data_IF_871450254308
#
_entry.id   IF_871450254308
#
_cell.length_a   1.000
_cell.length_b   1.000
_cell.length_c   1.000
_cell.angle_alpha   90.00
_cell.angle_beta   90.00
_cell.angle_gamma   90.00
#
_symmetry.space_group_name_H-M   'P 1'
#
loop_
_entity.id
_entity.type
_entity.pdbx_description
1 polymer ?
#
# COMPACT_ATOMS: atom_id res chain seq x y z
N UNK A 1 5.16 -19.35 -9.94
CA UNK A 1 4.03 -19.26 -8.93
C UNK A 1 3.25 -17.89 -9.45
N UNK A 2 1.64 -18.90 -9.51
CA UNK A 2 0.71 -18.57 -10.07
C UNK A 2 0.79 -16.99 -9.58
N UNK A 3 -0.08 -15.65 -10.37
CA UNK A 3 -0.99 -14.79 -9.51
C UNK A 3 -1.45 -14.94 -8.62
N UNK A 4 -2.34 -15.78 -8.72
CA UNK A 4 -3.37 -16.20 -8.04
C UNK A 4 -2.41 -16.45 -6.30
N UNK A 5 -1.15 -17.31 -6.11
CA UNK A 5 -1.03 -17.31 -4.53
C UNK A 5 0.05 -16.35 -4.52
N UNK A 6 0.51 -15.17 -4.93
CA UNK A 6 1.16 -13.97 -4.82
C UNK A 6 0.12 -13.37 -4.27
N UNK A 7 -0.92 -13.35 -4.47
CA UNK A 7 -2.76 -12.93 -4.18
C UNK A 7 -2.77 -12.83 -2.65
N UNK A 8 -2.59 -14.21 -2.69
CA UNK A 8 -2.91 -15.10 -1.29
C UNK A 8 -1.61 -14.82 -0.03
N UNK A 9 -0.57 -14.75 -0.67
CA UNK A 9 0.33 -13.80 0.17
C UNK A 9 0.41 -12.69 0.79
N UNK A 10 -0.18 -12.02 -0.61
CA UNK A 10 -0.03 -10.49 -0.20
C UNK A 10 -1.54 -10.17 0.78
N UNK A 11 -2.19 -10.50 0.66
CA UNK A 11 -3.54 -10.37 1.92
C UNK A 11 -3.20 -11.07 3.22
N UNK A 12 -1.92 -11.40 3.44
CA UNK A 12 -1.45 -11.24 5.21
C UNK A 12 -1.06 -10.27 5.47
N UNK A 13 -0.81 -8.65 4.36
CA UNK A 13 0.19 -7.52 4.96
C UNK A 13 -1.18 -6.70 5.63
N UNK A 14 -0.57 -6.12 6.60
CA UNK A 14 -1.56 -5.16 7.68
C UNK A 14 -2.18 -4.10 7.25
N UNK A 15 -3.37 -3.54 7.24
CA UNK A 15 -3.90 -2.05 6.68
C UNK A 15 -4.59 -2.20 8.15
N UNK A 16 -4.53 -0.63 7.86
CA UNK A 16 -5.78 0.34 8.60
C UNK A 16 -7.03 0.75 8.11
N UNK A 17 -7.73 0.51 8.72
CA UNK A 17 -9.01 0.63 9.04
C UNK A 17 -9.86 1.46 9.83
N UNK A 18 -10.90 2.17 9.41
CA UNK A 18 -11.93 2.87 10.44
C UNK A 18 -13.56 1.78 9.92
N UNK A 19 -13.51 1.63 11.29
CA UNK A 19 -14.60 0.49 11.43
C UNK A 19 -16.09 1.45 11.44
N UNK A 20 -17.23 0.93 10.99
CA UNK A 20 -18.54 1.30 11.31
C UNK A 20 -19.07 1.05 12.34
N UNK A 21 -18.93 0.22 13.37
CA UNK A 21 -19.23 -0.99 13.92
C UNK A 21 -18.49 -1.14 14.99
N UNK A 22 -19.44 -1.71 16.20
CA UNK A 22 -18.54 -1.83 17.52
C UNK A 22 -18.99 -3.61 17.57
N UNK A 23 -17.71 -4.00 18.14
CA UNK A 23 -16.69 -5.02 17.93
C UNK A 23 -15.89 -5.54 19.10
N UNK A 24 -16.22 -6.74 20.08
CA UNK A 24 -15.43 -6.80 20.80
C UNK A 24 -13.77 -7.80 20.26
N UNK A 25 -12.47 -7.79 20.76
CA UNK A 25 -11.36 -8.70 20.42
C UNK A 25 -11.79 -9.84 20.06
N UNK A 26 -11.63 -10.50 18.43
CA UNK A 26 -12.22 -11.51 18.14
C UNK A 26 -10.41 -12.07 18.10
N UNK A 27 -10.18 -13.52 18.32
CA UNK A 27 -9.32 -14.42 18.97
C UNK A 27 -9.32 -15.40 17.44
N UNK A 28 -8.61 -15.22 16.82
CA UNK A 28 -8.06 -16.30 15.67
C UNK A 28 -7.04 -16.99 15.91
N UNK A 29 -6.36 -17.76 15.22
CA UNK A 29 -5.35 -18.97 15.57
C UNK A 29 -4.41 -17.78 15.00
N UNK A 30 -4.32 -16.95 14.02
CA UNK A 30 -2.93 -16.00 13.63
C UNK A 30 -2.71 -15.04 14.54
N UNK A 31 -3.45 -14.83 15.51
CA UNK A 31 -3.12 -13.23 16.82
C UNK A 31 -4.84 -12.49 16.84
N UNK A 32 -4.74 -11.98 17.78
CA UNK A 32 -6.09 -11.07 18.24
C UNK A 32 -6.20 -10.01 17.46
N UNK A 33 -7.51 -9.81 17.19
CA UNK A 33 -7.69 -8.52 16.56
C UNK A 33 -9.13 -7.54 16.90
N UNK A 34 -8.60 -6.43 16.84
CA UNK A 34 -9.81 -5.48 17.53
C UNK A 34 -9.23 -4.94 18.87
N UNK A 35 -9.95 -3.94 20.04
CA UNK A 35 -11.65 -4.14 19.87
C UNK A 35 -11.83 -3.12 18.48
N UNK A 36 -12.86 -3.25 17.92
CA UNK A 36 -13.32 -2.56 16.82
C UNK A 36 -14.27 -1.04 17.46
N UNK A 37 -13.87 -0.28 17.27
CA UNK A 37 -14.70 0.80 18.18
C UNK A 37 -14.69 1.97 16.74
N UNK A 38 -16.15 2.13 16.47
CA UNK A 38 -16.29 3.00 15.78
C UNK A 38 -15.23 4.37 15.12
N UNK A 39 -15.27 4.97 14.44
CA UNK A 39 -14.33 5.80 14.06
C UNK A 39 -13.74 6.09 14.29
N UNK A 40 -12.57 5.06 15.32
CA UNK A 40 -11.53 4.68 15.98
C UNK A 40 -10.83 3.61 14.88
N UNK A 41 -8.94 4.73 14.04
CA UNK A 41 -8.47 3.47 13.56
C UNK A 41 -7.90 2.30 13.99
N UNK A 42 -8.18 1.43 13.34
CA UNK A 42 -7.63 -0.50 13.91
C UNK A 42 -6.75 -0.73 12.92
N UNK A 43 -5.89 -1.79 12.79
CA UNK A 43 -4.56 -2.54 11.88
C UNK A 43 -5.69 -4.30 12.16
N UNK A 44 -5.75 -4.46 11.01
CA UNK A 44 -6.22 -5.75 10.70
C UNK A 44 -5.91 -6.00 8.92
N UNK A 45 -5.39 -7.51 9.12
CA UNK A 45 -5.00 -8.12 7.98
C UNK A 45 -5.70 -7.84 6.48
N UNK A 46 -5.07 -7.32 5.14
CA UNK A 46 -6.17 -7.08 4.25
C UNK A 46 -6.96 -7.56 3.27
N UNK A 47 -7.27 -9.28 3.91
CA UNK A 47 -8.47 -9.96 3.39
C UNK A 47 -9.86 -9.56 4.13
N UNK A 48 -9.27 -9.33 5.35
CA UNK A 48 -10.44 -9.43 6.30
C UNK A 48 -11.26 -7.49 6.18
N UNK A 49 -9.91 -6.40 5.89
CA UNK A 49 -10.17 -5.13 5.21
C UNK A 49 -11.27 -5.08 4.13
N UNK A 50 -10.83 -5.97 2.84
CA UNK A 50 -11.79 -5.83 1.88
C UNK A 50 -13.08 -6.41 2.24
N UNK A 51 -12.87 -7.45 2.82
CA UNK A 51 -14.37 -8.14 3.09
C UNK A 51 -15.44 -7.16 3.89
N UNK A 52 -14.93 -6.37 5.13
CA UNK A 52 -15.21 -5.60 5.95
C UNK A 52 -16.07 -4.18 4.51
N UNK A 53 -14.97 -3.77 3.91
CA UNK A 53 -15.06 -2.85 3.08
C UNK A 53 -16.33 -2.92 1.83
N UNK A 54 -16.18 -4.49 1.50
CA UNK A 54 -17.40 -4.92 0.52
C UNK A 54 -18.89 -4.68 1.12
N UNK A 55 -18.65 -5.11 2.71
CA UNK A 55 -20.01 -5.05 3.20
C UNK A 55 -20.38 -3.61 3.91
N UNK A 56 -19.48 -2.65 3.30
CA UNK A 56 -19.61 -1.37 3.51
C UNK A 56 -19.37 -0.75 5.33
N UNK A 57 -18.71 -1.70 5.70
CA UNK A 57 -18.57 -1.91 7.42
C UNK A 57 -17.10 -1.16 7.75
N UNK A 58 -16.55 -0.49 6.72
CA UNK A 58 -15.15 0.52 7.13
C UNK A 58 -15.07 1.10 6.18
N UNK A 59 -14.09 1.67 6.30
CA UNK A 59 -13.27 2.98 5.41
C UNK A 59 -11.71 2.25 5.58
N UNK A 60 -11.25 2.15 4.21
CA UNK A 60 -9.42 1.81 4.73
C UNK A 60 -9.11 3.12 4.21
N UNK A 61 -7.98 3.29 5.21
CA UNK A 61 -7.11 4.29 5.18
C UNK A 61 -6.02 3.78 4.30
N UNK A 62 -5.25 4.40 3.47
CA UNK A 62 -4.19 4.50 2.56
C UNK A 62 -3.18 4.38 3.15
N UNK A 63 -1.96 3.29 2.76
CA UNK A 63 -0.36 3.19 3.78
C UNK A 63 -0.04 4.66 3.02
N UNK A 64 1.55 5.00 3.84
CA UNK A 64 2.03 6.47 3.55
C UNK A 64 2.75 6.42 2.47
N UNK A 65 3.12 4.85 2.07
CA UNK A 65 3.77 4.92 0.72
C UNK A 65 2.64 5.19 -0.42
N UNK A 66 1.69 5.19 -0.68
CA UNK A 66 0.25 4.99 -1.32
C UNK A 66 -0.23 6.75 -1.92
N UNK A 67 0.66 7.85 -0.99
CA UNK A 67 0.31 9.40 -1.32
C UNK A 67 0.80 9.44 -2.34
N UNK A 68 0.36 10.46 -3.05
CA UNK A 68 0.48 10.85 -4.42
C UNK A 68 1.48 12.26 -4.06
N UNK A 69 1.55 12.76 -3.10
CA UNK A 69 2.80 13.78 -2.79
C UNK A 69 4.25 13.57 -3.08
N UNK A 70 4.23 11.96 -2.52
CA UNK A 70 5.28 11.62 -2.46
C UNK A 70 6.46 11.19 -3.00
N UNK A 71 5.42 10.61 -4.34
CA UNK A 71 6.01 10.25 -5.40
C UNK A 71 6.15 11.19 -6.67
N UNK A 72 5.69 12.63 -6.01
CA UNK A 72 6.60 13.63 -7.19
C UNK A 72 8.09 14.05 -6.74
N UNK A 73 8.67 13.41 -7.88
CA UNK A 73 10.01 13.21 -8.42
C UNK A 73 10.12 14.70 -8.85
N UNK A 74 9.02 15.35 -9.32
CA UNK A 74 8.72 16.42 -9.91
C UNK A 74 9.29 17.78 -9.27
N UNK A 75 9.77 17.64 -7.53
CA UNK A 75 9.49 18.48 -6.54
C UNK A 75 11.15 18.82 -6.08
N UNK A 76 12.09 18.25 -6.50
CA UNK A 76 13.31 18.90 -6.79
C UNK A 76 13.91 19.39 -8.10
N UNK A 77 13.08 19.92 -8.18
CA UNK A 77 13.71 21.58 -9.16
C UNK A 77 14.90 21.82 -8.27
N UNK A 78 15.95 21.61 -8.46
CA UNK A 78 17.55 22.12 -7.78
C UNK A 78 18.41 20.73 -7.22
N UNK A 79 19.60 20.72 -7.81
CA UNK A 79 20.13 19.87 -7.58
C UNK A 79 20.30 18.40 -7.33
N UNK A 80 20.56 17.98 -8.96
CA UNK A 80 21.19 16.28 -9.23
C UNK A 80 22.49 16.77 -8.74
N UNK A 81 22.52 15.66 -7.29
CA UNK A 81 24.39 15.17 -7.24
C UNK A 81 24.46 14.93 -8.56
N UNK A 82 25.69 14.87 -8.87
CA UNK A 82 26.87 13.83 -9.61
C UNK A 82 26.33 12.83 -10.77
N UNK A 83 26.29 13.47 -11.87
CA UNK A 83 26.57 12.68 -12.86
C UNK A 83 27.81 11.89 -12.88
N UNK A 84 28.04 10.40 -12.54
CA UNK A 84 29.41 9.92 -13.24
C UNK A 84 29.04 8.58 -13.09
N UNK A 85 28.71 8.19 -14.24
CA UNK A 85 29.11 6.62 -14.70
C UNK A 85 28.41 5.47 -14.97
N UNK A 86 27.17 5.61 -15.98
CA UNK A 86 26.53 5.06 -16.41
C UNK A 86 27.26 5.20 -17.87
N UNK A 87 28.56 4.54 -18.45
CA UNK A 87 29.17 4.24 -19.60
C UNK A 87 28.40 3.24 -20.29
N UNK A 88 27.05 3.11 -20.93
CA UNK A 88 26.90 2.04 -22.03
C UNK A 88 26.47 2.35 -22.82
N UNK A 89 26.82 1.33 -24.07
CA UNK A 89 27.35 1.66 -25.33
C UNK A 89 26.03 2.27 -26.22
N UNK A 90 26.48 3.25 -27.17
CA UNK A 90 25.81 3.57 -27.62
C UNK A 90 24.41 3.33 -28.49
N UNK A 91 23.15 3.94 -28.25
CA UNK A 91 22.15 3.83 -29.00
C UNK A 91 22.35 4.89 -30.17
N UNK A 92 22.39 5.06 -31.09
CA UNK A 92 22.61 6.55 -32.29
C UNK A 92 21.06 6.56 -32.57
N UNK A 93 20.76 8.06 -32.09
CA UNK A 93 19.67 8.54 -32.38
C UNK A 93 19.95 9.03 -34.20
N UNK A 94 18.71 8.07 -34.70
CA UNK A 94 18.83 8.71 -36.25
C UNK A 94 17.74 9.44 -36.75
N UNK A 95 17.68 10.52 -35.95
CA UNK A 95 17.34 11.92 -36.77
C UNK A 95 18.11 13.12 -36.43
N UNK A 96 18.97 13.44 -37.35
CA UNK A 96 18.91 14.72 -37.83
C UNK A 96 19.54 14.55 -39.13
N UNK A 97 19.64 13.80 -40.49
CA UNK A 97 20.39 14.34 -41.28
C UNK A 97 18.95 13.81 -42.70
#
# INVERSE_FOLDING_TARGET
MDAAEVEFLAEKELVTIIPNFSLDKIYLIGGDLGPFNPGLPVEVPLWLAINLKQRQKCRLLPPEWMDVGEHSWARVGGLLPGSDSFLGPGFPDSRHQ
#
